data_IF_756146122002
#
_entry.id   IF_756146122002
#
_cell.length_a   1.000
_cell.length_b   1.000
_cell.length_c   1.000
_cell.angle_alpha   90.00
_cell.angle_beta   90.00
_cell.angle_gamma   90.00
#
_symmetry.space_group_name_H-M   'P 1'
#
loop_
_entity.id
_entity.type
_entity.pdbx_description
1 polymer ?
#
# COMPACT_ATOMS: atom_id res chain seq x y z
N UNK A 1 9.47 -7.35 -23.87
CA UNK A 1 8.57 -7.51 -22.25
C UNK A 1 7.38 -7.38 -22.32
N UNK A 2 6.46 -8.38 -21.84
CA UNK A 2 5.01 -8.69 -21.76
C UNK A 2 4.31 -7.86 -21.44
N UNK A 3 3.55 -6.92 -21.71
CA UNK A 3 2.29 -5.96 -21.49
C UNK A 3 1.31 -6.26 -20.65
N UNK A 4 1.80 -7.18 -19.26
CA UNK A 4 0.34 -7.71 -18.83
C UNK A 4 -0.71 -7.37 -18.40
N UNK A 5 -0.24 -5.80 -18.48
CA UNK A 5 -1.80 -4.89 -17.67
C UNK A 5 -1.83 -3.66 -18.91
N UNK A 6 -1.43 -4.07 -20.28
CA UNK A 6 -1.70 -3.26 -21.45
C UNK A 6 -3.26 -3.32 -21.74
N UNK A 7 -3.68 -1.87 -21.36
CA UNK A 7 -5.28 -1.44 -21.42
C UNK A 7 -5.84 -1.49 -20.29
N UNK A 8 -5.16 -1.47 -19.12
CA UNK A 8 -5.68 -1.67 -17.35
C UNK A 8 -5.21 -0.42 -16.81
N UNK A 9 -5.62 -0.15 -15.89
CA UNK A 9 -5.90 1.12 -15.10
C UNK A 9 -5.38 0.40 -13.87
N UNK A 10 -4.50 1.80 -12.45
CA UNK A 10 -4.62 1.54 -11.52
C UNK A 10 -4.26 2.54 -10.84
N UNK A 11 -4.78 2.49 -9.54
CA UNK A 11 -4.58 3.45 -8.70
C UNK A 11 -3.49 3.21 -7.96
N UNK A 12 -2.71 3.84 -7.45
CA UNK A 12 -1.64 4.09 -6.41
C UNK A 12 -1.89 4.83 -5.16
N UNK A 13 -2.59 5.01 -3.99
CA UNK A 13 -2.71 5.51 -3.17
C UNK A 13 -1.35 5.87 -2.34
N UNK A 14 -0.36 6.67 -2.05
CA UNK A 14 0.48 7.54 -1.64
C UNK A 14 1.72 6.80 -2.68
N UNK A 15 1.44 6.65 -3.82
CA UNK A 15 1.53 6.81 -5.11
C UNK A 15 3.44 7.55 -5.29
N UNK A 16 3.37 8.26 -4.89
CA UNK A 16 4.08 9.71 -4.94
C UNK A 16 5.38 8.89 -4.96
N UNK A 17 6.06 8.49 -3.92
CA UNK A 17 7.41 8.29 -3.88
C UNK A 17 7.77 6.93 -2.94
N UNK A 18 8.60 6.80 -2.59
CA UNK A 18 9.17 5.12 -1.95
C UNK A 18 8.69 3.89 -2.64
N UNK A 19 8.47 3.27 -1.48
CA UNK A 19 7.41 1.90 -2.40
C UNK A 19 6.26 2.23 -3.20
N UNK A 20 5.21 2.82 -2.87
CA UNK A 20 4.73 3.54 -3.73
C UNK A 20 4.98 3.83 -5.11
N UNK A 21 6.05 5.01 -5.58
CA UNK A 21 6.09 5.39 -6.49
C UNK A 21 7.14 4.28 -7.13
N UNK A 22 8.12 3.35 -6.53
CA UNK A 22 8.25 2.10 -7.49
C UNK A 22 7.02 1.19 -7.78
N UNK A 23 6.03 1.14 -6.94
CA UNK A 23 5.04 0.50 -7.73
C UNK A 23 4.00 0.53 -8.86
N UNK A 24 4.16 2.16 -8.87
CA UNK A 24 3.18 3.59 -9.86
C UNK A 24 4.11 2.57 -11.02
N UNK A 25 5.40 3.04 -11.04
CA UNK A 25 6.71 2.41 -12.37
C UNK A 25 6.18 1.10 -12.82
N UNK A 26 7.07 0.11 -11.88
CA UNK A 26 6.22 -1.20 -12.09
C UNK A 26 5.60 -1.43 -13.06
N UNK A 27 4.53 -0.99 -12.73
CA UNK A 27 2.79 -1.18 -13.07
C UNK A 27 2.90 -0.95 -13.98
N UNK A 28 3.51 0.32 -14.50
CA UNK A 28 3.59 1.21 -15.93
C UNK A 28 4.45 0.51 -17.10
N UNK A 29 5.79 -0.01 -16.38
CA UNK A 29 6.19 -1.00 -17.16
C UNK A 29 5.75 -2.53 -17.67
N UNK A 30 4.50 -2.85 -16.65
CA UNK A 30 3.61 -3.63 -17.59
C UNK A 30 2.97 -3.35 -18.09
N UNK A 31 2.24 -1.70 -18.16
CA UNK A 31 1.61 -1.25 -19.58
C UNK A 31 0.32 -0.87 -18.80
N UNK A 32 0.17 -0.89 -17.63
CA UNK A 32 -1.04 0.23 -16.79
C UNK A 32 -0.66 1.40 -17.18
N UNK A 33 -1.82 2.47 -17.27
CA UNK A 33 -2.28 3.80 -16.67
C UNK A 33 -2.90 3.93 -15.36
N UNK A 34 -1.78 4.95 -14.65
CA UNK A 34 -1.64 5.15 -13.48
C UNK A 34 -2.13 6.32 -12.52
N UNK A 35 -3.28 6.57 -11.88
CA UNK A 35 -3.43 7.59 -10.70
C UNK A 35 -2.27 7.74 -10.04
N UNK A 36 -1.56 8.41 -9.57
CA UNK A 36 -0.80 8.46 -8.22
C UNK A 36 -1.20 9.78 -7.43
N UNK A 37 -1.25 8.75 -6.58
CA UNK A 37 -1.94 9.84 -5.07
C UNK A 37 -0.97 10.11 -4.25
N UNK A 38 -1.11 11.65 -3.92
CA UNK A 38 -0.20 12.14 -2.90
C UNK A 38 -0.75 13.10 -1.71
N UNK A 39 -0.77 13.25 -0.39
CA UNK A 39 -1.15 13.94 0.78
C UNK A 39 -1.29 15.17 0.70
N UNK A 40 -0.38 15.52 0.57
CA UNK A 40 -0.55 17.26 0.91
C UNK A 40 1.09 17.85 -0.22
N UNK A 41 0.89 19.17 -0.41
CA UNK A 41 1.93 19.95 -1.36
C UNK A 41 3.16 19.57 -0.76
N UNK A 42 3.44 18.89 -0.26
CA UNK A 42 4.96 19.52 -0.49
C UNK A 42 5.69 17.70 -0.52
N UNK A 43 4.60 16.80 -0.96
CA UNK A 43 4.84 15.53 -1.97
C UNK A 43 5.05 15.37 -3.10
N UNK A 44 4.47 16.87 -3.44
CA UNK A 44 3.78 17.69 -5.10
C UNK A 44 5.07 16.82 -6.27
N UNK A 45 6.07 17.34 -5.91
CA UNK A 45 7.48 17.27 -6.49
C UNK A 45 7.55 15.80 -6.30
N UNK A 46 7.59 14.36 -5.41
CA UNK A 46 7.92 13.52 -5.88
C UNK A 46 6.52 12.69 -6.99
N UNK A 47 5.53 13.33 -6.27
CA UNK A 47 4.37 12.68 -7.37
C UNK A 47 4.52 13.44 -8.69
N UNK A 48 5.11 13.89 -9.25
CA UNK A 48 5.48 14.95 -10.26
C UNK A 48 6.38 13.86 -11.13
N UNK A 49 7.78 13.22 -10.34
CA UNK A 49 8.71 12.68 -10.66
C UNK A 49 8.32 11.59 -11.22
N UNK A 50 7.72 10.52 -10.17
CA UNK A 50 6.43 9.49 -10.45
C UNK A 50 6.09 9.56 -11.94
N UNK A 51 4.78 10.21 -11.81
CA UNK A 51 4.37 10.57 -13.22
C UNK A 51 5.22 10.66 -14.45
N UNK A 52 6.31 11.43 -14.26
CA UNK A 52 7.41 11.83 -15.60
C UNK A 52 7.75 10.23 -15.87
N UNK A 53 8.33 9.54 -15.04
CA UNK A 53 8.38 8.08 -15.08
C UNK A 53 7.40 7.00 -14.89
N UNK A 54 6.26 7.06 -15.24
CA UNK A 54 5.15 6.42 -15.94
C UNK A 54 5.24 6.72 -16.90
N UNK A 55 5.11 8.21 -17.12
CA UNK A 55 5.38 8.66 -18.98
C UNK A 55 6.38 7.87 -19.62
N UNK A 56 7.51 8.04 -19.26
CA UNK A 56 8.83 7.44 -19.58
C UNK A 56 8.94 6.11 -20.36
N UNK A 57 7.51 4.72 -19.13
CA UNK A 57 7.51 3.80 -19.66
C UNK A 57 6.29 3.40 -20.85
N UNK A 58 5.95 4.64 -21.16
CA UNK A 58 4.72 4.29 -22.16
C UNK A 58 3.33 4.45 -21.90
N UNK A 59 3.35 4.47 -20.34
CA UNK A 59 1.60 4.61 -19.72
C UNK A 59 1.45 6.14 -19.21
N UNK A 60 0.05 6.08 -19.25
CA UNK A 60 -0.56 7.12 -18.82
C UNK A 60 -0.74 7.48 -17.73
N UNK A 61 -0.31 9.03 -16.86
CA UNK A 61 -0.45 9.11 -15.67
C UNK A 61 -1.23 10.40 -15.37
N UNK A 62 -1.90 10.35 -14.29
CA UNK A 62 -2.23 11.53 -13.74
C UNK A 62 -2.10 12.13 -12.45
N UNK A 63 -1.70 12.69 -11.82
CA UNK A 63 -2.23 13.16 -10.09
C UNK A 63 -3.22 13.52 -9.11
N UNK A 64 -3.22 12.68 -8.15
CA UNK A 64 -4.83 13.47 -7.39
C UNK A 64 -3.66 13.93 -5.84
N UNK A 65 -4.11 14.81 -5.59
CA UNK A 65 -4.04 14.87 -3.96
C UNK A 65 -4.77 15.45 -3.11
N UNK A 66 -4.91 14.77 -1.67
CA UNK A 66 -5.97 14.73 -1.10
C UNK A 66 -5.36 13.66 0.35
N UNK A 67 -6.59 13.69 1.41
CA UNK A 67 -6.25 13.58 2.34
C UNK A 67 -7.40 12.25 2.73
N UNK A 68 -6.78 11.00 2.72
CA UNK A 68 -7.75 9.82 2.72
C UNK A 68 -8.40 9.53 3.82
N UNK A 69 -8.01 9.99 4.74
CA UNK A 69 -8.59 9.60 6.54
C UNK A 69 -10.21 10.31 5.99
N UNK A 70 -10.84 11.31 5.05
CA UNK A 70 -11.81 11.80 4.39
C UNK A 70 -12.28 10.88 3.45
N UNK A 71 -13.35 9.90 3.83
CA UNK A 71 -13.82 9.08 2.99
C UNK A 71 -14.40 9.67 1.88
N UNK A 72 -15.04 10.84 1.27
CA UNK A 72 -15.51 11.94 0.52
C UNK A 72 -14.25 11.48 -0.43
N UNK A 73 -12.91 12.15 -0.31
CA UNK A 73 -11.78 12.09 -0.65
C UNK A 73 -11.46 11.15 -1.27
N UNK A 74 -11.07 9.47 -0.73
CA UNK A 74 -11.10 8.62 -1.45
C UNK A 74 -12.02 8.54 -2.03
N UNK A 75 -13.65 8.74 -2.32
CA UNK A 75 -14.05 8.56 -3.41
C UNK A 75 -14.51 9.75 -4.30
N UNK A 76 -13.57 10.53 -4.58
CA UNK A 76 -13.04 11.31 -5.15
C UNK A 76 -12.21 11.15 -6.09
N UNK A 77 -10.97 10.53 -5.26
CA UNK A 77 -9.98 9.80 -6.13
C UNK A 77 -10.37 9.18 -7.07
N UNK A 78 -11.16 7.85 -6.96
CA UNK A 78 -11.86 6.99 -7.53
C UNK A 78 -12.73 7.53 -9.09
N UNK A 79 -13.45 9.00 -8.47
CA UNK A 79 -14.21 9.27 -9.30
C UNK A 79 -12.80 9.64 -10.55
N UNK A 80 -11.83 10.54 -10.20
CA UNK A 80 -10.79 11.30 -10.79
C UNK A 80 -10.49 10.18 -11.71
N UNK A 81 -9.72 8.85 -11.62
CA UNK A 81 -9.60 7.75 -12.41
C UNK A 81 -10.15 6.99 -13.21
N UNK A 82 -11.70 6.88 -12.83
CA UNK A 82 -12.47 6.70 -13.84
C UNK A 82 -12.78 7.61 -14.71
N UNK A 83 -12.52 8.94 -14.47
CA UNK A 83 -12.93 9.85 -15.67
C UNK A 83 -11.36 10.20 -16.66
N UNK A 84 -10.78 10.18 -16.00
CA UNK A 84 -9.16 9.55 -16.76
C UNK A 84 -9.06 8.49 -17.24
N UNK A 85 -9.31 7.33 -16.99
CA UNK A 85 -8.98 6.03 -17.94
C UNK A 85 -10.26 5.20 -18.71
N UNK A 86 -11.65 5.88 -17.87
CA UNK A 86 -12.63 5.02 -18.02
C UNK A 86 -13.13 3.72 -16.98
N UNK A 87 -12.00 2.96 -16.94
CA UNK A 87 -12.30 1.95 -15.64
C UNK A 87 -11.27 2.31 -14.87
N UNK A 88 -11.34 1.20 -13.93
CA UNK A 88 -9.83 1.00 -13.32
C UNK A 88 -9.81 -0.31 -12.33
N UNK A 89 -9.09 -0.98 -12.98
CA UNK A 89 -8.65 -2.51 -12.77
C UNK A 89 -7.87 -2.64 -11.92
N UNK A 90 -7.09 -2.18 -11.22
CA UNK A 90 -5.81 -2.11 -9.96
C UNK A 90 -6.29 -1.18 -8.97
N UNK A 91 -6.16 -1.58 -7.95
CA UNK A 91 -6.22 -0.59 -6.60
C UNK A 91 -4.73 -0.95 -5.66
N UNK A 92 -3.88 -0.33 -5.42
CA UNK A 92 -3.01 -0.55 -4.66
C UNK A 92 -2.93 0.56 -3.69
N UNK A 93 -3.31 0.16 -1.75
CA UNK A 93 -3.25 1.03 -0.90
C UNK A 93 -1.81 0.83 -0.15
N UNK A 94 -0.79 1.81 -0.27
CA UNK A 94 0.10 2.24 0.23
C UNK A 94 0.12 3.05 1.42
N UNK A 95 -0.62 3.59 1.81
CA UNK A 95 -1.17 4.55 3.21
C UNK A 95 -1.10 4.70 3.99
N UNK A 96 -0.29 4.68 5.00
CA UNK A 96 0.24 4.56 6.56
C UNK A 96 0.90 5.64 7.17
N UNK A 97 1.03 5.82 8.13
CA UNK A 97 1.91 6.60 9.54
C UNK A 97 2.03 5.19 10.67
N UNK A 98 3.30 5.57 11.01
CA UNK A 98 4.19 4.46 12.02
C UNK A 98 4.34 5.63 12.90
N UNK A 99 3.58 5.58 14.41
CA UNK A 99 4.31 5.86 15.78
C UNK A 99 4.87 4.76 16.99
N UNK A 100 5.78 5.26 17.59
CA UNK A 100 6.74 4.23 18.32
C UNK A 100 6.90 5.18 19.39
N UNK A 101 5.85 4.80 20.54
CA UNK A 101 5.68 5.36 21.43
C UNK A 101 5.25 4.08 22.62
N UNK A 102 5.20 3.96 23.62
CA UNK A 102 5.16 3.44 25.17
C UNK A 102 3.50 3.41 25.22
N UNK A 103 2.80 2.55 25.53
CA UNK A 103 1.51 2.19 25.54
C UNK A 103 0.41 3.68 26.43
N UNK A 104 1.47 3.91 27.88
CA UNK A 104 1.43 4.62 28.34
C UNK A 104 1.55 6.12 28.21
N UNK A 105 2.23 6.53 27.20
CA UNK A 105 2.33 7.91 26.76
C UNK A 105 1.58 8.31 25.82
N UNK A 106 0.95 7.40 25.09
CA UNK A 106 -0.09 7.18 24.22
C UNK A 106 -1.17 8.67 24.17
N UNK A 107 -1.77 9.67 23.62
CA UNK A 107 -2.26 10.58 23.83
C UNK A 107 -3.60 9.94 23.08
N UNK A 108 -4.73 10.64 23.16
CA UNK A 108 -6.13 10.25 22.37
C UNK A 108 -6.00 10.87 20.91
N UNK A 109 -5.50 11.85 20.94
CA UNK A 109 -5.14 12.59 19.47
C UNK A 109 -4.38 11.47 18.44
N UNK A 110 -3.28 11.32 19.15
CA UNK A 110 -2.09 10.26 18.61
C UNK A 110 -2.94 8.60 17.93
N UNK A 111 -3.85 8.20 19.22
CA UNK A 111 -3.99 7.02 18.87
C UNK A 111 -5.47 7.19 17.35
N UNK A 112 -6.41 8.65 17.64
CA UNK A 112 -7.18 8.85 16.37
C UNK A 112 -6.38 8.97 15.19
N UNK A 113 -5.17 9.69 15.51
CA UNK A 113 -4.62 9.52 13.73
C UNK A 113 -3.86 8.82 13.45
N UNK A 114 -3.54 7.66 14.40
CA UNK A 114 -3.29 6.39 14.20
C UNK A 114 -4.16 5.44 12.95
N UNK A 115 -5.19 5.25 14.05
CA UNK A 115 -6.37 4.34 13.66
C UNK A 115 -6.95 5.13 12.40
N UNK A 116 -7.49 6.58 12.25
CA UNK A 116 -7.92 7.10 11.04
C UNK A 116 -6.83 6.83 9.51
N UNK A 117 -5.44 6.54 9.67
CA UNK A 117 -4.72 6.83 8.43
C UNK A 117 -4.64 5.60 8.65
N UNK A 118 -4.01 4.54 8.66
CA UNK A 118 -3.95 2.95 9.11
C UNK A 118 -5.12 2.07 8.58
N UNK A 119 -6.27 2.33 9.60
CA UNK A 119 -7.28 1.51 9.66
C UNK A 119 -8.89 1.78 8.91
N UNK A 120 -9.12 3.23 9.03
CA UNK A 120 -10.25 3.83 8.67
C UNK A 120 -10.16 4.23 7.06
N UNK A 121 -8.73 5.09 6.80
CA UNK A 121 -8.63 5.19 5.30
C UNK A 121 -8.35 3.84 4.43
N UNK A 122 -7.82 2.75 4.90
CA UNK A 122 -7.91 1.18 4.36
C UNK A 122 -9.27 0.80 4.28
N UNK A 123 -10.46 0.46 5.38
CA UNK A 123 -11.67 0.35 5.19
C UNK A 123 -12.53 1.47 3.84
N UNK A 124 -12.18 2.32 3.86
CA UNK A 124 -13.28 3.62 3.11
C UNK A 124 -12.28 3.29 1.46
N UNK A 125 -11.51 2.81 1.63
CA UNK A 125 -10.36 2.74 -0.15
C UNK A 125 -10.94 1.42 -0.52
N UNK A 126 -10.80 0.40 -0.04
CA UNK A 126 -11.24 -0.97 0.22
C UNK A 126 -12.98 -1.11 -0.59
N UNK A 127 -13.60 -0.48 0.38
CA UNK A 127 -14.86 -0.09 0.04
C UNK A 127 -14.89 0.57 -1.38
N UNK A 128 -14.66 1.54 -1.66
CA UNK A 128 -14.60 2.18 -2.82
C UNK A 128 -14.00 1.21 -4.43
N UNK A 129 -13.11 0.90 -4.05
CA UNK A 129 -12.62 -0.26 -4.93
C UNK A 129 -13.61 -1.23 -4.99
N UNK A 130 -14.35 -1.90 -4.20
CA UNK A 130 -15.02 -2.65 -4.36
C UNK A 130 -16.30 -2.10 -5.07
N UNK A 131 -16.71 -0.79 -5.06
CA UNK A 131 -17.66 -0.16 -6.02
C UNK A 131 -17.19 -0.61 -7.58
N UNK A 132 -15.73 0.25 -7.54
CA UNK A 132 -15.86 0.84 -8.91
C UNK A 132 -14.87 0.05 -9.43
N UNK A 133 -13.81 -0.80 -9.29
CA UNK A 133 -12.97 -1.81 -9.79
C UNK A 133 -13.93 -2.53 -11.17
N UNK A 134 -13.72 -2.95 -12.34
CA UNK A 134 -14.24 -3.54 -12.63
C UNK A 134 -13.54 -5.11 -12.71
N UNK A 135 -14.76 -5.99 -13.00
CA UNK A 135 -15.01 -7.35 -13.00
C UNK A 135 -13.53 -8.08 -13.21
N UNK A 136 -12.65 -8.93 -12.19
CA UNK A 136 -11.38 -9.64 -12.34
C UNK A 136 -10.26 -8.41 -12.28
N UNK A 137 -11.08 -7.67 -11.49
CA UNK A 137 -9.92 -6.49 -10.39
C UNK A 137 -8.54 -7.08 -9.01
N UNK A 138 -7.98 -6.47 -9.38
CA UNK A 138 -6.99 -6.34 -7.68
C UNK A 138 -7.04 -5.17 -7.10
N UNK A 139 -7.05 -5.94 -5.89
CA UNK A 139 -6.54 -4.92 -4.53
C UNK A 139 -5.67 -5.57 -3.23
N UNK A 140 -4.99 -4.56 -3.53
CA UNK A 140 -3.55 -5.30 -2.74
C UNK A 140 -3.41 -3.81 -1.68
N UNK A 141 -3.46 -4.12 -0.31
CA UNK A 141 -3.32 -3.17 0.73
C UNK A 141 -1.74 -3.38 1.27
N UNK A 142 -0.74 -2.49 1.59
CA UNK A 142 0.49 -2.84 1.99
C UNK A 142 -0.27 -2.59 3.68
N UNK A 143 0.42 -3.55 4.72
CA UNK A 143 0.50 -3.48 6.28
C UNK A 143 1.43 -3.45 6.89
N UNK A 144 1.86 -4.74 7.65
CA UNK A 144 3.30 -4.45 8.12
C UNK A 144 3.40 -6.41 8.59
N UNK A 145 4.54 -6.67 8.93
CA UNK A 145 5.10 -7.87 9.51
C UNK A 145 4.93 -7.85 11.20
N UNK A 146 4.45 -6.50 12.27
CA UNK A 146 3.99 -6.32 13.62
C UNK A 146 2.86 -6.61 13.64
N UNK A 147 2.37 -7.32 12.80
CA UNK A 147 0.69 -8.09 12.70
C UNK A 147 1.65 -9.50 13.27
N UNK A 148 2.84 -10.01 13.36
CA UNK A 148 3.02 -11.48 13.96
C UNK A 148 4.17 -11.02 14.82
N UNK A 149 4.88 -10.07 15.04
CA UNK A 149 6.04 -9.30 16.15
C UNK A 149 5.47 -9.54 16.89
N UNK A 150 5.86 -10.06 18.23
CA UNK A 150 5.82 -9.51 19.68
C UNK A 150 7.33 -8.63 19.89
N UNK A 151 6.72 -7.10 20.03
CA UNK A 151 7.56 -5.67 19.80
C UNK A 151 7.14 -4.72 20.80
N UNK A 152 8.15 -4.04 21.63
CA UNK A 152 7.49 -2.46 22.51
C UNK A 152 7.29 -1.54 21.35
N UNK A 153 6.16 -0.83 21.69
CA UNK A 153 6.41 1.20 21.25
C UNK A 153 5.95 0.65 19.97
N UNK A 154 4.91 -0.04 19.45
CA UNK A 154 4.16 -0.28 18.59
C UNK A 154 3.05 -0.39 18.76
N UNK A 155 2.34 -0.28 19.71
CA UNK A 155 0.78 -0.42 20.15
C UNK A 155 0.33 -0.33 19.62
N UNK A 156 -0.18 1.08 18.59
CA UNK A 156 -1.04 1.90 18.02
C UNK A 156 -1.26 1.64 16.57
N UNK A 157 0.68 1.48 16.11
CA UNK A 157 0.20 1.28 14.31
C UNK A 157 0.19 0.15 14.49
N UNK A 158 0.78 -1.00 15.16
CA UNK A 158 0.29 -2.79 14.82
C UNK A 158 -1.02 -2.70 14.87
N UNK A 159 -1.94 -2.12 16.02
CA UNK A 159 -3.23 -2.34 16.06
C UNK A 159 -4.02 -1.46 14.97
N UNK A 160 -3.31 -0.32 14.57
CA UNK A 160 -4.40 0.12 13.95
C UNK A 160 -4.14 -0.51 12.42
N UNK A 161 -3.13 -1.01 11.88
CA UNK A 161 -3.06 -2.07 10.97
C UNK A 161 -3.68 -3.76 10.86
N UNK A 162 -4.22 -3.86 12.00
CA UNK A 162 -4.31 -5.19 12.62
C UNK A 162 -5.76 -5.68 11.89
N UNK A 163 -6.81 -5.08 11.97
CA UNK A 163 -8.23 -4.59 11.55
C UNK A 163 -8.16 -4.87 10.20
N UNK A 164 -7.13 -3.96 9.04
CA UNK A 164 -7.24 -4.77 7.68
C UNK A 164 -6.54 -6.13 7.37
N UNK A 165 -6.25 -6.91 7.97
CA UNK A 165 -6.45 -8.58 7.66
C UNK A 165 -7.93 -8.94 7.56
N UNK A 166 -8.89 -8.46 8.69
CA UNK A 166 -10.09 -8.74 8.68
C UNK A 166 -11.01 -8.01 8.03
N UNK A 167 -10.99 -6.44 7.14
CA UNK A 167 -11.25 -6.55 6.23
C UNK A 167 -10.73 -6.63 4.92
N UNK A 168 -9.47 -7.52 4.76
CA UNK A 168 -9.37 -8.18 3.03
C UNK A 168 -9.84 -9.18 2.82
N UNK A 169 -10.15 -9.78 4.43
CA UNK A 169 -10.27 -11.50 4.18
C UNK A 169 -12.18 -11.12 4.43
N UNK A 170 -12.65 -10.19 4.74
CA UNK A 170 -14.55 -9.96 4.43
C UNK A 170 -14.27 -9.51 3.05
N UNK A 171 -13.78 -8.90 2.27
CA UNK A 171 -13.55 -7.85 1.06
C UNK A 171 -13.35 -9.37 -0.23
N UNK A 172 -12.42 -10.10 -0.13
CA UNK A 172 -12.48 -10.93 -0.67
C UNK A 172 -13.44 -12.03 -0.89
N UNK A 173 -14.09 -12.39 0.42
CA UNK A 173 -15.61 -12.94 -0.03
C UNK A 173 -16.80 -12.32 -0.32
N UNK A 174 -16.82 -11.53 -0.34
CA UNK A 174 -17.93 -10.03 -1.10
C UNK A 174 -17.82 -9.60 -2.06
N UNK A 175 -16.69 -9.84 -2.81
CA UNK A 175 -16.10 -9.48 -4.48
C UNK A 175 -16.04 -10.71 -5.17
N UNK A 176 -15.88 -11.71 -4.51
CA UNK A 176 -15.67 -12.99 -5.39
C UNK A 176 -16.48 -13.19 -6.34
N UNK A 177 -17.62 -13.01 -6.51
CA UNK A 177 -18.66 -12.98 -7.31
C UNK A 177 -18.58 -12.56 -8.71
N UNK A 178 -17.29 -11.27 -8.74
CA UNK A 178 -17.02 -10.23 -9.68
C UNK A 178 -15.92 -10.94 -9.89
N UNK A 179 -14.80 -11.90 -9.31
CA UNK A 179 -13.47 -12.32 -9.58
C UNK A 179 -12.53 -11.35 -9.21
N UNK A 180 -12.98 -10.29 -8.50
CA UNK A 180 -12.12 -9.22 -7.71
C UNK A 180 -11.27 -10.25 -6.66
N UNK A 181 -10.08 -10.20 -6.44
CA UNK A 181 -9.02 -10.46 -5.92
C UNK A 181 -8.15 -9.61 -4.52
N UNK A 182 -8.62 -9.78 -3.26
CA UNK A 182 -7.97 -9.03 -2.79
C UNK A 182 -6.80 -9.54 -1.73
N UNK A 183 -6.01 -8.51 -1.64
CA UNK A 183 -4.73 -9.32 -0.58
C UNK A 183 -4.09 -8.27 0.19
N UNK A 184 -3.02 -8.65 1.06
CA UNK A 184 -2.32 -7.77 1.75
C UNK A 184 -1.18 -8.25 1.67
N UNK A 185 0.21 -6.94 1.48
CA UNK A 185 1.42 -7.69 1.48
C UNK A 185 1.79 -6.72 3.18
N UNK A 186 2.92 -7.53 3.70
CA UNK A 186 2.96 -7.48 5.27
C UNK A 186 4.81 -7.25 5.20
N UNK A 187 5.52 -6.17 5.02
CA UNK A 187 6.71 -6.27 4.42
C UNK A 187 7.39 -6.26 6.17
N UNK A 188 8.76 -6.67 5.96
CA UNK A 188 9.53 -6.57 7.34
C UNK A 188 9.55 -4.34 7.76
N UNK A 189 10.40 -4.36 8.47
CA UNK A 189 11.32 -3.30 8.56
C UNK A 189 12.06 -2.53 7.37
N UNK A 190 11.34 -1.91 6.62
CA UNK A 190 11.83 -1.53 5.07
C UNK A 190 13.33 -0.29 5.76
N UNK A 191 13.82 -0.50 4.30
CA UNK A 191 15.04 0.38 4.57
C UNK A 191 14.66 1.81 3.56
N UNK A 192 13.81 2.70 4.47
CA UNK A 192 12.93 4.29 3.97
C UNK A 192 13.18 5.12 4.64
N UNK A 193 12.47 6.17 4.86
CA UNK A 193 12.81 7.32 5.14
C UNK A 193 11.12 7.23 6.47
N UNK A 194 10.66 6.30 6.38
CA UNK A 194 9.53 6.02 7.08
C UNK A 194 9.90 5.34 8.58
N UNK A 195 10.53 4.65 8.27
CA UNK A 195 11.67 3.76 9.35
C UNK A 195 12.73 4.51 10.07
N UNK A 196 13.35 4.88 9.50
CA UNK A 196 14.57 5.44 10.49
C UNK A 196 14.17 6.72 11.59
N UNK A 197 13.40 7.22 11.22
CA UNK A 197 13.17 8.54 12.65
C UNK A 197 12.35 7.53 13.40
N UNK A 198 11.91 6.54 13.48
CA UNK A 198 11.22 5.37 15.07
C UNK A 198 12.33 4.82 15.64
N UNK A 199 13.51 4.48 14.75
CA UNK A 199 14.33 3.66 15.51
C UNK A 199 15.69 4.35 16.17
N UNK A 200 16.44 4.10 17.16
CA UNK A 200 17.99 4.19 17.13
C UNK A 200 18.56 3.09 16.18
N UNK A 201 19.94 4.07 16.77
CA UNK A 201 21.23 2.84 15.69
C UNK A 201 21.30 1.97 15.78
N UNK A 202 21.02 1.66 17.47
CA UNK A 202 21.14 0.15 17.94
C UNK A 202 20.41 -0.88 17.21
N UNK A 203 18.47 -0.40 17.25
CA UNK A 203 17.83 -1.16 16.97
C UNK A 203 17.64 -1.47 15.57
N UNK A 204 18.31 -0.41 14.48
CA UNK A 204 18.36 -1.18 13.47
C UNK A 204 19.24 -1.46 12.94
N UNK A 205 20.36 -1.74 13.89
CA UNK A 205 21.32 -2.79 13.63
C UNK A 205 20.37 -4.18 14.03
N UNK A 206 19.95 -4.54 15.24
CA UNK A 206 18.88 -5.37 15.18
C UNK A 206 17.77 -5.75 14.63
N UNK A 207 17.07 -4.80 13.84
CA UNK A 207 16.26 -5.25 12.84
C UNK A 207 17.08 -6.20 12.14
N UNK A 208 18.48 -5.57 11.33
CA UNK A 208 19.01 -5.70 10.23
C UNK A 208 19.09 -7.07 10.72
N UNK A 209 19.62 -7.63 11.69
CA UNK A 209 20.29 -9.14 11.93
C UNK A 209 19.19 -9.77 12.24
N UNK A 210 17.98 -9.54 12.52
CA UNK A 210 16.75 -11.04 12.39
C UNK A 210 16.14 -11.17 10.70
N UNK A 211 16.45 -10.25 10.04
CA UNK A 211 16.01 -10.78 8.86
C UNK A 211 17.16 -11.64 7.93
N UNK A 212 16.80 -12.29 6.68
CA UNK A 212 17.87 -13.21 5.82
C UNK A 212 18.92 -11.96 5.13
N UNK A 213 20.11 -12.41 5.26
CA UNK A 213 21.46 -11.08 4.78
C UNK A 213 21.73 -9.92 5.27
N UNK A 214 20.96 -10.26 6.93
CA UNK A 214 21.59 -9.31 7.62
C UNK A 214 21.28 -7.65 6.99
N UNK A 215 20.24 -7.53 6.34
CA UNK A 215 19.67 -6.33 6.20
C UNK A 215 18.46 -6.11 6.43
N UNK A 216 17.98 -4.59 6.07
CA UNK A 216 16.01 -3.96 6.02
C UNK A 216 16.03 -4.77 5.05
N UNK A 217 14.97 -4.92 4.87
CA UNK A 217 13.76 -5.15 3.66
C UNK A 217 13.82 -3.91 2.63
N UNK A 218 13.95 -4.25 1.72
CA UNK A 218 13.73 -3.22 0.60
C UNK A 218 12.40 -2.67 -0.54
N UNK A 219 12.70 -1.89 -0.67
CA UNK A 219 11.52 -1.71 -1.94
C UNK A 219 11.18 -2.47 -2.88
N UNK A 220 12.44 -3.01 -3.23
CA UNK A 220 12.86 -3.67 -4.36
C UNK A 220 12.07 -5.49 -4.23
N UNK A 221 12.36 -5.62 -2.99
CA UNK A 221 11.95 -7.10 -2.16
C UNK A 221 10.49 -6.81 -2.47
N UNK A 222 9.53 -5.55 -2.32
CA UNK A 222 8.22 -5.77 -2.23
C UNK A 222 7.33 -5.85 -3.51
N UNK A 223 8.10 -4.80 -3.89
CA UNK A 223 6.84 -3.66 -5.82
C UNK A 223 6.98 -5.31 -6.65
N UNK A 224 7.67 -6.05 -6.85
CA UNK A 224 7.74 -7.73 -7.46
C UNK A 224 6.65 -8.52 -7.10
N UNK A 225 6.29 -8.32 -5.65
CA UNK A 225 5.36 -8.84 -4.86
C UNK A 225 4.00 -8.61 -5.94
N UNK A 226 3.79 -7.31 -5.26
CA UNK A 226 2.78 -6.56 -5.81
C UNK A 226 2.05 -6.64 -6.90
N UNK A 227 3.53 -6.47 -8.13
CA UNK A 227 3.46 -6.85 -9.64
C UNK A 227 2.74 -8.38 -9.79
N UNK A 228 3.07 -8.99 -8.83
CA UNK A 228 2.91 -10.87 -9.06
C UNK A 228 1.15 -11.03 -8.89
N UNK A 229 0.99 -10.31 -7.45
CA UNK A 229 -0.39 -10.72 -7.14
C UNK A 229 -1.70 -9.54 -8.19
N UNK A 230 -1.10 -8.77 -8.89
CA UNK A 230 -1.78 -7.85 -9.85
C UNK A 230 -2.02 -8.42 -10.86
N UNK A 231 -1.18 -8.91 -11.74
CA UNK A 231 -0.76 -9.89 -13.10
C UNK A 231 -1.27 -11.67 -12.34
N UNK A 232 -0.33 -12.39 -12.41
CA UNK A 232 0.05 -13.28 -12.58
C UNK A 232 -1.13 -14.38 -11.12
N UNK A 233 -0.96 -13.91 -10.17
CA UNK A 233 -1.21 -14.34 -8.80
C UNK A 233 -3.02 -13.88 -8.76
N UNK A 234 -3.51 -13.94 -9.45
CA UNK A 234 -4.96 -13.74 -9.67
C UNK A 234 -5.86 -14.91 -8.90
N UNK A 235 -5.42 -16.06 -8.23
CA UNK A 235 -6.15 -17.33 -8.12
C UNK A 235 -5.71 -16.78 -6.21
N UNK A 236 -4.91 -16.19 -5.77
CA UNK A 236 -4.41 -15.77 -4.50
C UNK A 236 -5.38 -14.62 -4.07
N UNK A 237 -6.20 -14.88 -3.12
CA UNK A 237 -7.27 -13.71 -2.55
C UNK A 237 -7.58 -14.33 -1.43
N UNK A 238 -7.92 -12.81 -0.29
CA UNK A 238 -8.13 -13.17 1.52
C UNK A 238 -6.79 -13.48 1.90
N UNK A 239 -5.27 -13.22 1.63
CA UNK A 239 -4.11 -13.55 2.22
C UNK A 239 -3.45 -12.64 2.84
N UNK A 240 -2.79 -12.56 3.31
CA UNK A 240 -1.44 -11.95 4.41
C UNK A 240 -0.44 -12.22 3.80
N UNK A 241 0.60 -11.46 2.60
CA UNK A 241 1.81 -12.37 2.95
C UNK A 241 3.16 -11.83 2.92
N UNK A 242 3.32 -12.36 4.48
CA UNK A 242 4.79 -11.64 5.16
C UNK A 242 5.68 -11.72 4.16
N UNK A 243 6.29 -10.84 3.48
CA UNK A 243 7.49 -10.45 2.65
C UNK A 243 8.65 -9.57 3.12
N UNK A 244 9.48 -10.52 4.52
CA UNK A 244 10.22 -9.79 5.56
C UNK A 244 11.54 -10.55 5.46
N UNK A 245 11.87 -11.32 4.52
CA UNK A 245 13.23 -11.82 5.33
C UNK A 245 13.47 -13.24 6.24
N UNK A 246 12.08 -13.90 6.59
CA UNK A 246 12.27 -14.10 7.90
C UNK A 246 12.31 -13.72 9.37
N UNK A 247 11.75 -12.21 9.00
CA UNK A 247 11.82 -11.36 10.33
C UNK A 247 10.79 -11.88 11.40
N UNK A 248 9.48 -12.00 10.98
CA UNK A 248 8.35 -13.08 11.60
C UNK A 248 7.99 -14.18 10.69
N UNK A 249 7.16 -15.07 11.56
CA UNK A 249 6.72 -16.09 10.72
C UNK A 249 4.86 -16.09 11.55
N UNK A 250 4.36 -16.57 10.68
CA UNK A 250 2.88 -16.73 10.87
C UNK A 250 2.02 -17.66 10.82
#
# INVERSE_FOLDING_TARGET
MTDKLAGKSAIVAAGAKNLGGLISTTLAEQGADILVHYNSASTEADAEKTVAAVEAAGAKAITFQGDLTVPATVTAMFDAAVAAFGTVDIAVNTVGKVLRKPIIDVTEAEYDSMFDINAKAAYFFLQEAGKRLADGGRIVTVVTSLLAAFTDGYSTYAGAKSPVEHFTRAAAKEFAARGIAVNNVAPGPMDTPFFYPQETPERVEFHKSQAMGGRLTRIEDIAPLVEFLVTDGGWVTGQTIFANGGYTTR
#
